data_IF_239455843997
#
_entry.id   IF_239455843997
#
_cell.length_a   1.000
_cell.length_b   1.000
_cell.length_c   1.000
_cell.angle_alpha   90.00
_cell.angle_beta   90.00
_cell.angle_gamma   90.00
#
_symmetry.space_group_name_H-M   'P 1'
#
loop_
_entity.id
_entity.type
_entity.pdbx_description
1 polymer ?
#
# COMPACT_ATOMS: atom_id res chain seq x y z
N UNK A 1 1.92 -1.95 -9.88
CA UNK A 1 3.61 -1.70 -9.78
C UNK A 1 4.14 -1.35 -8.42
N UNK A 2 5.24 -1.59 -8.37
CA UNK A 2 5.72 -1.20 -7.18
C UNK A 2 6.35 -0.15 -6.87
N UNK A 3 6.07 0.84 -5.85
CA UNK A 3 6.95 2.27 -6.01
C UNK A 3 8.14 2.28 -4.85
N UNK A 4 9.22 2.78 -5.71
CA UNK A 4 10.35 2.78 -4.86
C UNK A 4 10.60 4.03 -3.99
N UNK A 5 11.85 4.29 -3.17
CA UNK A 5 12.25 5.40 -1.88
C UNK A 5 12.03 6.74 -3.04
N UNK A 6 11.61 7.17 -4.15
CA UNK A 6 12.10 8.38 -4.49
C UNK A 6 10.24 8.50 -4.92
N UNK A 7 10.19 7.70 -5.11
CA UNK A 7 8.18 7.27 -5.21
C UNK A 7 7.38 7.69 -4.23
N UNK A 8 8.25 6.99 -3.08
CA UNK A 8 7.29 7.09 -1.63
C UNK A 8 8.09 8.60 -0.99
N UNK A 9 8.73 9.31 -0.96
CA UNK A 9 8.63 10.70 -1.08
C UNK A 9 8.20 11.55 -2.10
N UNK A 10 8.33 11.64 -3.12
CA UNK A 10 7.33 11.92 -3.91
C UNK A 10 5.44 12.31 -3.63
N UNK A 11 5.28 11.06 -2.85
CA UNK A 11 4.34 10.97 -2.61
C UNK A 11 3.76 11.26 -1.25
N UNK A 12 4.54 11.15 -0.49
CA UNK A 12 4.47 12.08 1.36
C UNK A 12 4.17 11.02 1.70
N UNK A 13 4.38 9.56 1.72
CA UNK A 13 4.47 8.17 2.07
C UNK A 13 5.67 8.48 3.30
N UNK A 14 6.81 8.74 2.68
CA UNK A 14 8.45 8.95 3.35
C UNK A 14 9.55 10.37 3.24
N UNK A 15 9.32 10.82 4.63
CA UNK A 15 10.27 12.01 4.16
C UNK A 15 11.72 12.26 3.63
N UNK A 16 12.35 11.00 4.10
CA UNK A 16 13.99 10.49 3.83
C UNK A 16 14.20 9.40 2.97
N UNK A 17 15.05 9.53 2.03
CA UNK A 17 15.72 7.99 1.76
C UNK A 17 17.08 7.92 2.91
N UNK A 18 17.44 7.00 3.01
CA UNK A 18 18.69 6.75 3.53
C UNK A 18 19.39 5.31 3.20
N UNK A 19 20.64 5.14 2.18
CA UNK A 19 20.99 3.91 2.37
C UNK A 19 20.65 2.57 2.98
N UNK A 20 20.22 1.77 2.63
CA UNK A 20 20.17 0.70 3.72
C UNK A 20 21.43 0.14 4.49
N UNK A 21 22.88 0.13 3.78
CA UNK A 21 23.83 -0.22 4.06
C UNK A 21 24.50 1.05 5.17
N UNK A 22 23.79 2.41 5.60
CA UNK A 22 24.09 2.83 6.73
C UNK A 22 23.18 2.90 7.63
N UNK A 23 22.18 1.95 7.99
CA UNK A 23 21.28 1.52 8.98
C UNK A 23 21.98 1.33 9.90
N UNK A 24 23.06 0.98 10.32
CA UNK A 24 23.93 -0.04 11.61
C UNK A 24 24.74 1.84 12.03
N UNK A 25 25.17 2.40 11.38
CA UNK A 25 25.68 3.74 11.62
C UNK A 25 24.71 4.86 12.24
N UNK A 26 23.49 4.74 11.26
CA UNK A 26 22.21 5.85 11.82
C UNK A 26 21.83 5.31 13.34
N UNK A 27 21.64 3.91 13.09
CA UNK A 27 21.03 3.42 14.72
C UNK A 27 22.43 3.82 15.69
N UNK A 28 23.65 3.63 15.44
CA UNK A 28 24.83 4.04 16.36
C UNK A 28 24.68 5.80 16.88
N UNK A 29 24.34 6.25 15.84
CA UNK A 29 24.62 7.91 15.99
C UNK A 29 23.43 8.30 17.02
N UNK A 30 22.18 8.06 16.54
CA UNK A 30 20.71 7.88 17.44
C UNK A 30 21.06 7.72 18.74
N UNK A 31 21.79 6.54 19.66
CA UNK A 31 22.02 5.86 20.28
C UNK A 31 23.21 6.71 21.15
N UNK A 32 23.84 7.65 20.86
CA UNK A 32 24.55 8.34 20.83
C UNK A 32 24.11 9.50 21.56
N UNK A 33 22.68 9.80 20.86
CA UNK A 33 22.21 11.50 21.71
C UNK A 33 21.91 11.65 23.03
N UNK A 34 21.96 12.47 23.86
CA UNK A 34 21.52 12.76 24.97
C UNK A 34 20.57 12.96 24.64
N UNK A 35 19.46 12.18 24.80
CA UNK A 35 17.94 12.05 24.97
C UNK A 35 17.36 12.56 26.17
N UNK A 36 16.61 14.21 26.54
CA UNK A 36 16.13 14.50 26.97
C UNK A 36 14.91 14.45 27.20
N UNK A 37 13.82 15.02 28.29
CA UNK A 37 12.71 14.99 28.71
C UNK A 37 11.81 15.61 27.40
N UNK A 38 12.31 16.54 26.92
CA UNK A 38 11.57 17.53 25.76
C UNK A 38 11.59 16.47 24.41
N UNK A 39 10.08 16.53 24.19
CA UNK A 39 9.88 15.86 22.80
C UNK A 39 9.82 16.64 21.74
N UNK A 40 10.05 18.08 21.85
CA UNK A 40 10.88 18.89 20.74
C UNK A 40 12.07 18.95 20.25
N UNK A 41 12.61 19.06 21.50
CA UNK A 41 14.45 18.73 21.32
C UNK A 41 14.59 17.03 20.95
N UNK A 42 14.16 16.45 21.41
CA UNK A 42 14.55 14.89 20.73
C UNK A 42 14.03 14.74 19.67
N UNK A 43 12.50 15.19 18.59
CA UNK A 43 12.66 15.36 17.40
C UNK A 43 13.78 16.03 16.45
N UNK A 44 14.26 17.43 17.33
CA UNK A 44 15.65 17.90 16.10
C UNK A 44 16.68 17.47 15.92
N UNK A 45 17.04 16.54 17.17
CA UNK A 45 18.07 15.69 17.71
C UNK A 45 17.77 14.56 16.28
N UNK A 46 16.83 13.38 16.29
CA UNK A 46 16.52 12.79 15.08
C UNK A 46 16.95 13.64 14.14
N UNK A 47 16.07 14.46 13.55
CA UNK A 47 15.76 15.30 13.04
C UNK A 47 17.75 15.67 11.96
N UNK A 48 18.40 15.90 13.22
CA UNK A 48 19.57 16.60 12.64
C UNK A 48 20.06 14.86 12.38
N UNK A 49 20.08 14.21 12.71
CA UNK A 49 21.11 12.99 12.37
C UNK A 49 20.28 12.18 11.39
N UNK A 50 19.18 12.21 10.91
CA UNK A 50 18.65 11.77 9.56
C UNK A 50 18.64 12.24 9.02
N UNK A 51 18.67 13.51 8.65
CA UNK A 51 18.99 14.63 7.49
C UNK A 51 20.52 14.48 7.34
N UNK A 52 21.43 14.33 8.23
CA UNK A 52 22.89 14.22 7.92
C UNK A 52 23.03 12.82 6.79
N UNK A 53 22.53 12.08 6.88
CA UNK A 53 22.76 10.84 5.95
C UNK A 53 21.73 10.34 5.13
N UNK A 54 20.74 11.45 5.45
CA UNK A 54 20.07 11.56 3.62
C UNK A 54 20.89 12.20 2.69
N UNK A 55 21.23 13.40 3.39
CA UNK A 55 22.49 14.42 2.53
C UNK A 55 23.65 13.42 1.55
N UNK A 56 23.64 12.41 2.69
CA UNK A 56 25.54 11.60 2.29
C UNK A 56 24.64 10.12 1.46
N UNK A 57 23.52 10.21 1.11
CA UNK A 57 22.73 8.77 0.36
C UNK A 57 22.34 9.51 -1.42
N UNK A 58 22.17 10.95 -1.53
CA UNK A 58 21.14 11.43 -2.59
C UNK A 58 21.87 10.53 -3.87
N UNK A 59 23.00 10.50 -4.00
CA UNK A 59 23.39 10.00 -5.18
C UNK A 59 23.23 8.58 -5.41
N UNK A 60 22.71 7.55 -4.42
CA UNK A 60 21.94 6.63 -4.40
C UNK A 60 20.51 6.10 -4.24
N UNK A 61 19.78 7.66 -4.38
CA UNK A 61 18.36 7.59 -4.33
C UNK A 61 17.90 6.67 -6.00
N UNK A 62 17.11 6.09 -6.29
CA UNK A 62 16.60 5.51 -7.57
C UNK A 62 15.64 6.94 -8.26
N UNK A 63 15.39 6.44 -9.13
CA UNK A 63 14.67 7.31 -10.15
C UNK A 63 13.37 7.03 -9.73
N UNK A 64 12.59 8.11 -9.85
CA UNK A 64 11.18 7.75 -8.71
C UNK A 64 10.19 7.41 -10.67
N UNK A 65 9.22 6.42 -10.58
CA UNK A 65 8.98 6.52 -11.41
C UNK A 65 7.53 7.15 -11.36
N UNK A 66 6.63 6.94 -10.18
CA UNK A 66 5.38 7.67 -10.23
C UNK A 66 5.14 9.48 -10.89
N UNK A 67 6.08 9.99 -10.69
CA UNK A 67 6.19 11.55 -10.73
C UNK A 67 6.67 11.62 -12.54
N UNK A 68 7.12 10.57 -13.40
CA UNK A 68 7.22 10.40 -14.30
C UNK A 68 6.03 10.46 -15.31
N UNK A 69 5.63 9.37 -14.45
CA UNK A 69 4.76 8.38 -14.96
C UNK A 69 2.55 8.86 -14.72
N UNK A 70 2.70 10.54 -13.93
CA UNK A 70 1.96 10.99 -13.31
C UNK A 70 0.58 11.37 -14.17
N UNK A 71 0.94 11.56 -15.63
CA UNK A 71 -0.11 11.48 -16.07
C UNK A 71 -0.99 10.65 -17.05
N UNK A 72 -0.47 9.41 -17.51
CA UNK A 72 -0.83 8.01 -17.43
C UNK A 72 -1.59 7.52 -16.58
N UNK A 73 -0.93 7.94 -14.72
CA UNK A 73 -1.91 6.65 -13.86
C UNK A 73 -3.02 7.59 -13.82
N UNK A 74 -3.36 9.41 -14.01
CA UNK A 74 -4.07 9.82 -13.64
C UNK A 74 -5.29 9.19 -15.03
N UNK A 75 -5.07 9.54 -15.94
CA UNK A 75 -6.02 9.13 -17.27
C UNK A 75 -6.46 7.55 -17.03
N UNK A 76 -5.40 6.84 -16.49
CA UNK A 76 -6.46 5.42 -16.45
C UNK A 76 -6.49 5.43 -15.24
N UNK A 77 -7.11 5.87 -14.15
CA UNK A 77 -7.54 6.18 -12.50
C UNK A 77 -8.44 7.48 -12.79
N UNK A 78 -9.39 7.72 -14.02
CA UNK A 78 -9.91 8.93 -13.94
C UNK A 78 -11.33 8.62 -14.08
N UNK A 79 -12.18 8.26 -13.05
CA UNK A 79 -13.41 8.12 -13.18
C UNK A 79 -13.80 7.39 -11.51
N UNK A 80 -15.03 7.27 -11.52
CA UNK A 80 -15.83 6.64 -10.25
C UNK A 80 -16.34 5.48 -10.05
N UNK A 81 -16.26 4.75 -11.31
CA UNK A 81 -16.62 3.41 -11.80
C UNK A 81 -15.21 2.35 -11.34
N UNK A 82 -14.99 1.46 -10.63
CA UNK A 82 -13.55 0.62 -10.50
C UNK A 82 -13.62 -0.49 -11.40
N UNK A 83 -15.05 -0.91 -11.88
CA UNK A 83 -14.68 -1.53 -13.37
C UNK A 83 -14.02 -1.25 -14.26
N UNK A 84 -14.47 0.18 -14.60
CA UNK A 84 -13.73 0.63 -15.82
C UNK A 84 -12.09 1.68 -15.50
N UNK A 85 -11.86 1.45 -14.08
CA UNK A 85 -10.63 1.63 -13.58
C UNK A 85 -9.74 0.19 -14.14
N UNK A 86 -10.52 -0.47 -13.40
CA UNK A 86 -9.69 -2.00 -13.45
C UNK A 86 -9.48 -2.21 -15.12
N UNK A 87 -10.43 -2.10 -16.20
CA UNK A 87 -10.34 -2.34 -17.16
C UNK A 87 -9.20 -1.56 -17.86
N UNK A 88 -9.45 -0.18 -17.96
CA UNK A 88 -8.58 0.69 -18.18
C UNK A 88 -7.05 0.25 -18.20
N UNK A 89 -6.72 -0.15 -16.68
CA UNK A 89 -5.28 -0.62 -16.36
C UNK A 89 -5.01 -2.02 -17.22
N UNK A 90 -5.80 -2.51 -16.92
CA UNK A 90 -5.55 -4.65 -17.31
C UNK A 90 -6.07 -4.68 -19.02
N UNK A 91 -5.75 -3.55 -20.06
CA UNK A 91 -6.13 -3.15 -21.72
C UNK A 91 -4.93 -2.34 -21.42
N UNK A 92 -4.08 -1.73 -20.81
CA UNK A 92 -3.03 -1.19 -21.33
C UNK A 92 -1.80 -1.49 -22.04
N UNK A 93 -1.99 -1.19 -23.00
CA UNK A 93 -0.92 -1.35 -24.35
C UNK A 93 0.41 -0.43 -23.93
N UNK A 94 1.47 -1.16 -23.35
CA UNK A 94 2.68 0.16 -23.17
C UNK A 94 4.07 -0.70 -23.43
N UNK A 95 5.12 -0.34 -23.93
CA UNK A 95 6.44 -0.75 -23.88
C UNK A 95 7.09 -0.34 -22.82
N UNK A 96 6.75 0.49 -21.65
CA UNK A 96 7.18 0.59 -20.48
C UNK A 96 7.00 -0.55 -19.45
N UNK A 97 8.23 -0.61 -18.55
CA UNK A 97 8.35 -1.92 -18.03
C UNK A 97 7.33 -1.71 -16.78
N UNK A 98 7.71 -0.63 -16.34
CA UNK A 98 7.07 -0.12 -15.00
C UNK A 98 5.27 0.04 -15.01
N UNK A 99 4.91 0.38 -15.65
CA UNK A 99 2.97 0.47 -16.40
C UNK A 99 2.74 -0.90 -16.85
N UNK A 100 3.61 -1.54 -17.91
CA UNK A 100 3.36 -3.14 -17.95
C UNK A 100 3.17 -3.98 -16.84
N UNK A 101 4.16 -3.83 -15.73
CA UNK A 101 4.23 -4.30 -14.65
C UNK A 101 2.74 -4.59 -13.90
N UNK A 102 2.20 -3.15 -13.81
CA UNK A 102 1.29 -2.79 -13.32
C UNK A 102 0.20 -3.24 -13.69
N UNK A 103 -0.03 -3.36 -15.11
CA UNK A 103 -1.42 -3.98 -15.67
C UNK A 103 -1.53 -5.50 -14.99
N UNK A 104 -0.14 -6.14 -15.40
CA UNK A 104 0.20 -7.68 -15.31
C UNK A 104 -0.44 -8.05 -13.66
N UNK A 105 0.28 -6.99 -12.72
CA UNK A 105 -0.39 -7.57 -11.28
C UNK A 105 -1.41 -7.34 -11.35
N UNK A 106 -2.44 -6.12 -11.85
CA UNK A 106 -3.79 -6.32 -11.64
C UNK A 106 -4.15 -7.37 -12.08
N UNK A 107 -4.14 -7.73 -13.24
CA UNK A 107 -4.25 -9.00 -14.19
C UNK A 107 -4.40 -10.15 -13.39
N UNK A 108 -3.64 -10.13 -13.03
CA UNK A 108 -3.21 -11.36 -12.21
C UNK A 108 -3.76 -11.35 -10.35
N UNK A 109 -3.67 -10.57 -10.12
CA UNK A 109 -4.63 -9.97 -9.05
C UNK A 109 -5.92 -10.67 -8.27
N UNK A 110 -6.60 -10.83 -7.35
CA UNK A 110 -8.01 -10.66 -6.77
C UNK A 110 -8.74 -10.12 -7.47
N UNK A 111 -9.71 -9.99 -8.03
CA UNK A 111 -10.64 -9.04 -8.42
C UNK A 111 -11.47 -8.56 -7.17
N UNK A 112 -11.99 -9.55 -6.41
CA UNK A 112 -12.72 -9.49 -5.31
C UNK A 112 -11.56 -8.41 -4.67
N UNK A 113 -10.24 -8.67 -4.17
CA UNK A 113 -9.14 -7.67 -3.70
C UNK A 113 -9.07 -6.19 -4.35
N UNK A 114 -9.45 -6.08 -5.63
CA UNK A 114 -9.31 -4.54 -6.47
C UNK A 114 -10.56 -4.09 -5.97
N UNK A 115 -11.68 -4.61 -5.54
CA UNK A 115 -13.26 -3.75 -5.08
C UNK A 115 -13.10 -3.46 -3.72
N UNK A 116 -12.52 -4.22 -2.62
CA UNK A 116 -12.38 -3.91 -1.03
C UNK A 116 -11.33 -3.01 -1.40
N UNK A 117 -10.61 -2.88 -1.79
CA UNK A 117 -9.37 -1.71 -1.54
C UNK A 117 -9.84 -0.48 -2.15
N UNK A 118 -10.69 0.00 -3.18
CA UNK A 118 -10.94 0.51 -3.72
C UNK A 118 -12.01 1.39 -2.95
N UNK A 119 -12.91 0.41 -2.61
CA UNK A 119 -13.90 0.90 -1.47
C UNK A 119 -13.40 1.44 -0.24
N UNK A 120 -12.13 0.70 0.55
CA UNK A 120 -11.84 1.49 1.94
C UNK A 120 -11.11 2.86 1.33
N UNK A 121 -10.45 3.02 0.33
CA UNK A 121 -9.64 3.93 0.07
C UNK A 121 -10.99 5.17 -0.47
N UNK A 122 -11.83 5.26 -1.18
CA UNK A 122 -13.00 5.62 -0.88
C UNK A 122 -13.88 6.41 -0.08
N UNK A 123 -14.20 5.49 0.74
CA UNK A 123 -14.94 5.44 2.09
C UNK A 123 -13.63 6.05 3.36
N UNK A 124 -12.45 5.97 3.01
CA UNK A 124 -11.89 6.35 3.95
C UNK A 124 -10.99 7.59 3.95
N UNK A 125 -11.19 8.23 2.76
CA UNK A 125 -10.89 9.59 2.36
C UNK A 125 -10.48 10.67 3.23
N UNK A 126 -11.66 10.58 4.27
CA UNK A 126 -11.47 11.50 5.30
C UNK A 126 -11.34 10.92 6.41
N UNK A 127 -11.35 10.09 6.79
CA UNK A 127 -11.19 9.40 8.41
C UNK A 127 -10.22 9.61 8.76
N UNK A 128 -10.39 10.01 10.05
CA UNK A 128 -9.26 9.77 11.15
C UNK A 128 -8.32 8.50 11.26
N UNK A 129 -7.21 8.18 11.74
CA UNK A 129 -6.24 7.18 11.74
C UNK A 129 -7.00 6.22 12.84
N UNK A 130 -7.67 6.53 13.82
CA UNK A 130 -8.54 5.95 14.64
C UNK A 130 -9.64 5.14 13.42
N UNK A 131 -10.48 5.81 13.10
CA UNK A 131 -11.23 5.02 11.98
C UNK A 131 -10.86 4.43 10.85
N UNK A 132 -9.71 4.40 10.03
CA UNK A 132 -8.57 3.74 9.31
C UNK A 132 -8.57 2.46 10.31
N UNK A 133 -8.24 2.30 11.37
CA UNK A 133 -7.87 1.12 12.34
C UNK A 133 -8.98 0.23 12.39
N UNK A 134 -10.39 0.79 13.25
CA UNK A 134 -10.98 0.25 13.44
C UNK A 134 -11.63 -0.43 11.68
N UNK A 135 -11.64 0.29 10.72
CA UNK A 135 -12.27 -0.21 9.68
C UNK A 135 -11.35 -1.04 9.10
N UNK A 136 -10.21 -1.16 9.10
CA UNK A 136 -8.89 -2.27 8.76
C UNK A 136 -8.75 -3.63 9.57
N UNK A 137 -8.81 -3.15 10.82
CA UNK A 137 -9.47 -4.47 11.42
C UNK A 137 -10.20 -5.53 10.73
N UNK A 138 -11.78 -4.94 10.86
CA UNK A 138 -12.98 -5.12 10.40
C UNK A 138 -12.48 -6.09 8.75
N UNK A 139 -12.75 -5.67 7.88
CA UNK A 139 -11.74 -6.02 7.18
C UNK A 139 -10.95 -7.08 7.07
N UNK A 140 -10.23 -6.68 7.59
CA UNK A 140 -8.86 -7.44 7.58
C UNK A 140 -9.26 -9.28 8.13
N UNK A 141 -9.93 -8.92 9.33
CA UNK A 141 -10.97 -10.20 9.85
C UNK A 141 -11.75 -11.28 9.31
N UNK A 142 -12.65 -10.65 8.24
CA UNK A 142 -13.41 -10.76 7.37
C UNK A 142 -12.25 -11.97 6.00
N UNK A 143 -11.47 -10.78 5.65
CA UNK A 143 -10.80 -11.49 4.67
C UNK A 143 -9.88 -12.42 5.22
N UNK A 144 -9.42 -12.92 6.35
CA UNK A 144 -8.66 -14.02 6.64
C UNK A 144 -9.71 -15.03 6.77
N UNK A 145 -10.99 -15.40 6.55
CA UNK A 145 -11.66 -16.04 6.76
C UNK A 145 -12.32 -16.27 5.56
N UNK A 146 -12.27 -15.75 4.33
CA UNK A 146 -12.52 -15.92 3.16
C UNK A 146 -11.45 -16.86 2.62
N UNK A 147 -12.02 -17.88 1.35
CA UNK A 147 -11.09 -18.83 0.64
C UNK A 147 -10.12 -17.84 -0.09
N UNK A 148 -10.22 -16.95 -0.85
CA UNK A 148 -9.53 -16.15 -1.40
C UNK A 148 -8.38 -15.94 -0.90
N UNK A 149 -8.28 -15.43 0.46
CA UNK A 149 -7.09 -15.10 1.70
C UNK A 149 -6.56 -16.69 1.66
N UNK A 150 -6.81 -17.89 1.97
CA UNK A 150 -6.08 -19.33 1.76
C UNK A 150 -5.24 -19.17 0.44
N UNK A 151 -6.16 -19.28 -0.66
CA UNK A 151 -5.82 -19.69 -1.92
C UNK A 151 -4.08 -18.64 -2.36
N UNK A 152 -4.64 -17.10 -2.01
CA UNK A 152 -3.44 -16.26 -2.25
C UNK A 152 -2.00 -16.71 -1.37
N UNK A 153 -2.39 -17.24 -0.20
CA UNK A 153 -1.16 -17.71 0.69
C UNK A 153 -0.59 -19.15 -0.18
N UNK A 154 -1.42 -19.87 -0.41
CA UNK A 154 -1.26 -20.92 -1.25
C UNK A 154 -0.19 -20.56 -2.41
N UNK A 155 -1.00 -20.16 -2.88
CA UNK A 155 0.04 -19.48 -4.37
C UNK A 155 0.94 -19.31 -4.26
N UNK A 156 1.35 -18.01 -3.64
CA UNK A 156 2.34 -17.44 -3.42
C UNK A 156 3.61 -17.53 -2.00
N UNK A 157 2.88 -18.62 -1.29
CA UNK A 157 3.98 -18.60 0.37
C UNK A 157 4.22 -20.24 0.24
N UNK A 158 3.50 -21.14 -0.15
CA UNK A 158 3.01 -22.71 0.31
C UNK A 158 3.56 -23.26 -1.24
N UNK A 159 3.09 -23.20 -2.66
CA UNK A 159 3.03 -24.10 -3.09
C UNK A 159 4.45 -22.88 -4.18
N UNK A 160 4.16 -22.14 -4.12
CA UNK A 160 5.14 -21.03 -5.01
C UNK A 160 4.84 -20.53 -6.15
N UNK A 161 4.10 -21.53 -6.89
CA UNK A 161 3.35 -21.35 -8.18
C UNK A 161 3.04 -20.00 -8.63
N UNK A 162 2.76 -19.60 -8.11
CA UNK A 162 2.33 -18.02 -8.36
C UNK A 162 0.96 -17.91 -9.46
N UNK A 163 -0.24 -18.48 -9.61
CA UNK A 163 -0.76 -19.32 -10.09
C UNK A 163 -2.30 -19.55 -9.46
N UNK A 164 -2.67 -18.46 -8.51
CA UNK A 164 -3.73 -18.88 -7.78
C UNK A 164 -5.11 -18.68 -8.61
N UNK A 165 -5.89 -19.64 -7.92
CA UNK A 165 -7.41 -19.79 -9.00
C UNK A 165 -8.49 -19.11 -8.24
N UNK A 166 -8.56 -17.52 -8.54
CA UNK A 166 -9.54 -17.19 -7.54
C UNK A 166 -10.92 -17.53 -8.25
N UNK A 167 -12.03 -16.88 -7.08
CA UNK A 167 -13.28 -17.54 -6.94
C UNK A 167 -13.45 -16.70 -8.15
N UNK A 168 -13.82 -15.55 -8.42
CA UNK A 168 -13.97 -14.79 -9.14
C UNK A 168 -13.31 -14.45 -10.61
N UNK A 169 -13.52 -14.54 -11.80
CA UNK A 169 -12.20 -13.94 -13.21
C UNK A 169 -12.87 -12.26 -13.11
N UNK A 170 -13.38 -12.06 -13.33
CA UNK A 170 -13.93 -10.73 -13.19
C UNK A 170 -14.26 -10.06 -11.94
N UNK A 171 -13.85 -8.61 -11.63
CA UNK A 171 -14.91 -7.50 -10.54
C UNK A 171 -15.92 -7.51 -11.14
N UNK A 172 -16.26 -7.98 -12.04
CA UNK A 172 -18.44 -7.86 -12.53
C UNK A 172 -18.71 -8.65 -12.39
N UNK A 173 -18.23 -10.26 -11.73
CA UNK A 173 -18.33 -11.24 -12.06
C UNK A 173 -18.79 -11.56 -10.05
N UNK A 174 -18.44 -10.47 -9.32
CA UNK A 174 -18.28 -10.17 -7.72
C UNK A 174 -19.37 -9.82 -7.45
N UNK A 175 -20.81 -10.61 -6.95
CA UNK A 175 -21.68 -10.29 -6.26
C UNK A 175 -21.67 -8.90 -4.73
N UNK A 176 -22.60 -7.90 -5.21
CA UNK A 176 -22.67 -6.94 -4.41
C UNK A 176 -22.48 -7.00 -3.10
N UNK A 177 -23.04 -8.09 -2.66
CA UNK A 177 -23.57 -8.73 -1.41
C UNK A 177 -22.42 -9.42 -0.59
N UNK A 178 -21.67 -10.24 -1.38
CA UNK A 178 -20.44 -10.77 -1.53
C UNK A 178 -19.13 -9.22 -1.07
N UNK A 179 -19.36 -8.72 -1.56
CA UNK A 179 -18.49 -7.40 -1.30
C UNK A 179 -18.84 -6.79 -0.11
N UNK A 180 -20.14 -6.07 -0.25
CA UNK A 180 -20.83 -5.83 1.66
C UNK A 180 -20.07 -6.65 2.69
N UNK A 181 -20.52 -8.08 2.53
CA UNK A 181 -20.45 -8.72 3.83
C UNK A 181 -18.57 -8.88 4.54
N UNK A 182 -17.67 -8.01 3.31
CA UNK A 182 -16.62 -7.84 4.16
C UNK A 182 -16.33 -6.52 4.50
N UNK A 183 -17.32 -5.61 5.02
CA UNK A 183 -17.79 -4.63 5.87
C UNK A 183 -18.42 -4.52 7.00
N UNK A 184 -18.92 -5.73 7.10
CA UNK A 184 -19.99 -6.07 8.17
C UNK A 184 -19.11 -6.62 9.12
N UNK A 185 -19.62 -5.58 10.59
CA UNK A 185 -18.84 -6.09 11.39
C UNK A 185 -18.58 -7.39 12.11
N UNK A 186 -17.57 -8.33 12.23
CA UNK A 186 -17.63 -9.59 12.81
C UNK A 186 -18.15 -9.68 14.45
N UNK A 187 -17.97 -8.64 15.02
CA UNK A 187 -18.73 -8.56 16.73
C UNK A 187 -19.24 -7.64 17.06
N UNK A 188 -19.66 -8.17 18.13
CA UNK A 188 -20.33 -6.33 19.21
C UNK A 188 -20.04 -5.17 19.34
N UNK A 189 -18.91 -5.02 19.79
CA UNK A 189 -18.10 -3.96 19.89
C UNK A 189 -16.37 -4.75 19.17
N UNK A 190 -16.28 -3.58 17.97
CA UNK A 190 -14.92 -2.96 17.85
C UNK A 190 -13.74 -3.72 18.50
N UNK A 191 -12.62 -4.39 18.56
CA UNK A 191 -11.51 -4.70 19.65
C UNK A 191 -10.95 -3.47 19.86
N UNK A 192 -10.30 -2.22 19.00
CA UNK A 192 -10.33 -1.18 19.01
C UNK A 192 -11.05 0.27 19.01
N UNK A 193 -12.08 -0.27 20.23
CA UNK A 193 -12.92 1.10 20.43
C UNK A 193 -12.69 2.04 21.59
N UNK A 194 -11.72 1.47 22.18
CA UNK A 194 -10.89 2.73 22.80
C UNK A 194 -9.43 2.78 22.78
N UNK A 195 -9.02 3.02 20.89
CA UNK A 195 -8.12 2.94 20.50
C UNK A 195 -7.72 4.82 20.72
#
# INVERSE_FOLDING_TARGET
ASINAADAIYTGIADRFISSERKPEVLEQLLRQDWGAEPPTNHALARHVLRSFAEQSLDQCPVGQVESHLSAINTLCDGDDIHEIIDNIASLQTSDPWLSKASESLSRGSPLAALWIFRQLVELRHASLKEVFQSEIQLVTNIVRHPEFAEGVRALLIDKDRSPSWQYQSSRDVPAGVLAAFFDAPWDINPLADL
#
